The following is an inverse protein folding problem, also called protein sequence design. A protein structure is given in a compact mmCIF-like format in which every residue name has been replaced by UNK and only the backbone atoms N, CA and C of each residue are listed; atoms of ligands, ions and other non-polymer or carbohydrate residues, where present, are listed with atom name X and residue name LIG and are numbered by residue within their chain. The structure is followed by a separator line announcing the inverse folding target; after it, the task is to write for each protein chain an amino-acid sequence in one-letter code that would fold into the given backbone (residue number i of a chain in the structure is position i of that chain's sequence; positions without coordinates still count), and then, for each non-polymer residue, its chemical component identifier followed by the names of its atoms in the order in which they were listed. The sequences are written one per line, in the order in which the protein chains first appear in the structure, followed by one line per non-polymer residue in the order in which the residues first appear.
data_IF_434475321644
#
_entry.id   IF_434475321644
#
_cell.length_a   1.000
_cell.length_b   1.000
_cell.length_c   1.000
_cell.angle_alpha   90.00
_cell.angle_beta   90.00
_cell.angle_gamma   90.00
#
_symmetry.space_group_name_H-M   'P 1'
#
loop_
_entity.id
_entity.type
_entity.pdbx_description
1 polymer ?
#
# COMPACT_ATOMS: atom_id res chain seq x y z
N UNK A 1 -17.25 26.45 14.20
CA UNK A 1 -16.10 26.36 12.94
C UNK A 1 -16.32 24.41 12.96
N UNK A 2 -17.00 23.61 12.44
CA UNK A 2 -17.29 22.36 13.24
C UNK A 2 -16.40 21.32 12.62
N UNK A 3 -15.99 20.96 13.32
CA UNK A 3 -15.85 19.23 13.49
C UNK A 3 -15.02 18.70 12.17
N UNK A 4 -13.65 18.58 11.42
CA UNK A 4 -13.20 17.74 10.97
C UNK A 4 -13.33 16.39 11.75
N UNK A 5 -14.85 15.68 11.51
CA UNK A 5 -14.27 13.75 12.04
C UNK A 5 -14.47 13.36 11.09
N UNK A 6 -13.03 12.76 10.27
CA UNK A 6 -13.14 12.23 9.58
C UNK A 6 -12.09 11.06 9.88
N UNK A 7 -12.46 9.88 10.78
CA UNK A 7 -12.19 8.72 10.97
C UNK A 7 -12.20 7.76 9.58
N UNK A 8 -10.90 8.07 8.98
CA UNK A 8 -10.46 6.54 7.73
C UNK A 8 -10.09 5.66 8.62
N UNK A 9 -10.72 5.10 8.89
CA UNK A 9 -9.90 3.53 9.40
C UNK A 9 -10.71 2.76 8.46
N UNK A 10 -9.85 2.20 7.70
CA UNK A 10 -10.60 0.84 6.70
C UNK A 10 -9.39 -0.55 7.04
N UNK A 11 -10.11 -1.05 7.27
CA UNK A 11 -9.73 -2.24 8.16
C UNK A 11 -10.84 -3.04 6.96
N UNK A 12 -10.02 -4.51 6.10
CA UNK A 12 -10.32 -5.91 5.85
C UNK A 12 -10.27 -6.68 6.21
N UNK A 13 -11.05 -7.30 6.80
CA UNK A 13 -10.40 -8.57 7.84
C UNK A 13 -11.77 -9.47 7.25
N UNK A 14 -11.21 -10.76 7.04
CA UNK A 14 -11.97 -12.09 7.75
C UNK A 14 -11.06 -13.25 7.78
N UNK A 15 -9.54 -12.97 7.90
CA UNK A 15 -8.57 -13.48 8.01
C UNK A 15 -8.20 -14.85 6.88
N UNK A 16 -7.34 -15.59 6.94
CA UNK A 16 -6.29 -15.91 8.43
C UNK A 16 -4.90 -15.04 8.79
N UNK A 17 -4.24 -13.94 8.00
CA UNK A 17 -3.55 -13.27 8.79
C UNK A 17 -3.66 -11.43 8.11
N UNK A 18 -4.73 -10.82 8.32
CA UNK A 18 -4.37 -9.59 8.19
C UNK A 18 -3.78 -8.82 7.39
N UNK A 19 -4.84 -8.35 6.28
CA UNK A 19 -4.07 -7.77 5.32
C UNK A 19 -4.86 -5.94 5.26
N UNK A 20 -3.86 -5.05 5.66
CA UNK A 20 -4.47 -3.60 5.87
C UNK A 20 -4.26 -2.80 4.73
N UNK A 21 -5.15 -2.10 3.99
CA UNK A 21 -4.70 -1.21 3.15
C UNK A 21 -5.34 0.15 3.55
N UNK A 22 -4.46 1.05 3.58
CA UNK A 22 -4.96 2.45 2.90
C UNK A 22 -4.02 3.07 2.39
N UNK A 23 -5.00 4.06 1.43
CA UNK A 23 -4.74 5.65 0.11
C UNK A 23 -4.26 6.86 1.02
N UNK A 24 -4.17 6.93 1.91
CA UNK A 24 -3.57 8.21 2.61
C UNK A 24 -2.88 8.28 4.01
N UNK A 25 -2.87 6.92 4.10
CA UNK A 25 -1.50 6.81 5.74
C UNK A 25 -0.22 6.51 5.50
N UNK A 26 0.46 7.56 6.45
CA UNK A 26 2.27 7.38 6.77
C UNK A 26 2.59 6.21 6.92
N UNK A 27 1.86 5.43 6.60
CA UNK A 27 2.27 3.70 7.34
C UNK A 27 4.02 3.40 7.07
N UNK A 28 4.44 1.91 6.80
CA UNK A 28 5.62 1.01 7.13
C UNK A 28 5.96 1.33 5.51
N UNK A 29 6.11 1.58 4.66
CA UNK A 29 6.60 2.07 3.25
C UNK A 29 6.47 3.51 2.85
N UNK A 30 7.72 4.02 3.07
CA UNK A 30 8.17 5.15 2.60
C UNK A 30 9.41 5.08 1.67
N UNK A 31 10.07 5.68 1.06
CA UNK A 31 11.42 5.77 0.76
C UNK A 31 11.73 4.42 -0.75
N UNK A 32 13.15 4.11 -0.33
CA UNK A 32 13.58 3.54 -1.39
C UNK A 32 14.27 2.02 -1.01
N UNK A 33 14.27 1.15 -2.07
CA UNK A 33 14.80 0.18 -1.98
C UNK A 33 16.08 -0.20 -2.95
N UNK A 34 16.90 -0.37 -2.54
CA UNK A 34 18.24 -0.80 -3.49
C UNK A 34 19.78 -1.51 -2.53
N UNK A 35 20.35 -1.07 -3.68
CA UNK A 35 22.15 -1.58 -3.03
C UNK A 35 23.31 -0.94 -3.07
N UNK A 36 24.04 -0.77 -2.27
CA UNK A 36 25.24 0.04 -2.61
C UNK A 36 26.24 -0.95 -2.36
N UNK A 37 27.10 -1.07 -3.65
CA UNK A 37 28.16 -1.95 -4.58
C UNK A 37 29.61 -1.53 -3.27
N UNK A 38 30.69 -2.14 -3.16
CA UNK A 38 31.84 -2.28 -2.37
C UNK A 38 32.72 -1.38 -3.45
N UNK A 39 32.30 -1.17 -5.24
CA UNK A 39 32.41 -0.65 -6.38
C UNK A 39 32.42 0.78 -6.34
N UNK A 40 31.53 1.13 -5.37
CA UNK A 40 30.85 2.95 -5.65
C UNK A 40 29.19 2.90 -6.51
N UNK A 41 29.17 1.54 -7.19
CA UNK A 41 27.82 1.39 -7.56
C UNK A 41 26.58 1.78 -6.80
N UNK A 42 25.48 2.09 -6.86
CA UNK A 42 24.34 2.64 -6.39
C UNK A 42 23.35 2.38 -7.39
N UNK A 43 22.03 1.49 -6.75
CA UNK A 43 21.13 0.97 -7.73
C UNK A 43 19.62 1.20 -6.73
N UNK A 44 18.93 1.86 -6.76
CA UNK A 44 17.67 2.30 -5.94
C UNK A 44 16.29 2.09 -6.64
N UNK A 45 15.19 1.65 -6.27
CA UNK A 45 13.96 2.09 -7.06
C UNK A 45 13.02 2.80 -5.27
N UNK A 46 11.78 3.44 -5.67
CA UNK A 46 11.18 4.04 -4.93
C UNK A 46 10.12 2.51 -4.30
N UNK A 47 10.19 2.72 -3.20
CA UNK A 47 9.30 0.94 -2.80
C UNK A 47 7.78 1.92 -3.06
N UNK A 48 7.85 1.62 -4.05
CA UNK A 48 5.96 1.42 -4.44
C UNK A 48 5.37 0.08 -4.80
N UNK A 49 4.42 0.13 -4.47
CA UNK A 49 3.89 -1.76 -5.48
C UNK A 49 4.42 -3.01 -4.13
N UNK A 50 5.04 -2.29 -2.62
CA UNK A 50 5.68 -3.05 -2.31
C UNK A 50 4.73 -3.67 -1.36
N UNK A 51 4.70 -4.90 -0.92
CA UNK A 51 4.30 -5.72 0.58
C UNK A 51 5.19 -5.79 1.82
N UNK A 52 4.95 -5.38 2.67
CA UNK A 52 5.65 -5.26 4.38
C UNK A 52 4.94 -6.38 5.13
N UNK A 53 5.61 -7.23 5.11
CA UNK A 53 4.94 -8.61 5.52
C UNK A 53 5.80 -8.35 7.55
N UNK A 54 4.90 -8.08 8.55
CA UNK A 54 5.17 -7.50 9.99
C UNK A 54 4.50 -9.03 11.16
N UNK A 55 4.93 -10.59 11.18
CA UNK A 55 4.70 -11.51 11.61
C UNK A 55 3.66 -12.14 10.75
N UNK A 56 2.53 -12.22 11.05
CA UNK A 56 1.36 -12.40 10.56
C UNK A 56 0.29 -11.83 9.05
N UNK A 57 0.86 -10.22 10.08
CA UNK A 57 0.51 -8.96 9.12
C UNK A 57 0.90 -8.42 7.89
N UNK A 58 0.48 -8.63 6.04
CA UNK A 58 0.31 -7.73 5.69
C UNK A 58 -0.22 -6.98 5.36
N UNK A 59 0.94 -5.78 5.07
CA UNK A 59 0.52 -4.40 5.06
C UNK A 59 0.75 -3.89 3.66
N UNK A 60 -0.25 -2.93 2.87
CA UNK A 60 0.08 -2.67 1.34
C UNK A 60 -0.43 -1.22 1.37
N UNK A 61 0.45 -0.26 1.10
CA UNK A 61 0.11 1.44 0.38
C UNK A 61 0.05 1.56 -0.96
N UNK A 62 -0.71 2.26 -0.43
CA UNK A 62 -1.27 2.62 -2.56
C UNK A 62 -1.66 4.78 -1.83
N UNK A 63 -1.13 5.30 -2.79
CA UNK A 63 -1.74 6.39 -3.00
C UNK A 63 -1.95 6.82 -4.12
N UNK A 64 -2.58 8.28 -4.31
CA UNK A 64 -3.16 8.68 -5.92
C UNK A 64 -2.65 10.43 -5.81
N UNK A 65 -2.29 10.73 -7.06
CA UNK A 65 -1.83 12.18 -7.29
C UNK A 65 -2.76 13.32 -6.97
N UNK A 66 -2.83 14.31 -6.40
CA UNK A 66 -4.28 15.00 -5.81
C UNK A 66 -3.77 16.35 -7.01
N UNK A 67 -4.45 16.58 -7.77
CA UNK A 67 -4.56 17.55 -8.14
C UNK A 67 -5.39 18.92 -8.01
N UNK A 68 -6.04 19.59 -8.48
CA UNK A 68 -6.57 20.69 -8.19
C UNK A 68 -8.08 20.06 -8.33
N UNK A 69 -8.41 19.67 -9.55
CA UNK A 69 -9.78 19.12 -10.09
C UNK A 69 -10.03 18.14 -9.53
N UNK A 70 -8.96 17.22 -8.45
CA UNK A 70 -9.39 15.88 -8.27
C UNK A 70 -10.65 15.45 -7.61
N UNK A 71 -11.27 14.28 -7.96
CA UNK A 71 -12.43 13.95 -7.30
C UNK A 71 -11.97 13.33 -6.17
N UNK A 72 -12.54 13.59 -5.05
CA UNK A 72 -12.39 12.72 -3.84
C UNK A 72 -12.84 10.81 -4.18
N UNK A 73 -13.66 10.45 -4.58
CA UNK A 73 -14.28 9.40 -4.89
C UNK A 73 -13.05 9.05 -6.31
N UNK A 74 -12.72 9.44 -7.16
CA UNK A 74 -12.02 8.77 -8.16
C UNK A 74 -10.64 9.03 -7.91
N UNK A 75 -9.85 9.34 -6.87
CA UNK A 75 -8.79 9.18 -6.38
C UNK A 75 -8.49 7.75 -5.65
N UNK A 76 -9.65 7.97 -4.69
CA UNK A 76 -9.66 6.52 -3.59
C UNK A 76 -9.68 5.19 -4.79
N UNK A 77 -10.44 5.41 -5.72
CA UNK A 77 -10.72 4.60 -6.26
C UNK A 77 -9.57 3.94 -7.39
N UNK A 78 -8.59 4.90 -7.25
CA UNK A 78 -7.24 4.90 -8.07
C UNK A 78 -6.14 4.12 -6.96
N UNK A 79 -5.99 4.21 -5.62
CA UNK A 79 -5.61 3.93 -4.86
C UNK A 79 -6.07 2.58 -4.33
N UNK A 80 -7.23 1.90 -5.00
CA UNK A 80 -8.00 0.53 -4.40
C UNK A 80 -7.46 -0.38 -5.62
N UNK A 81 -7.56 0.58 -6.71
CA UNK A 81 -7.01 0.01 -8.36
C UNK A 81 -5.32 -0.35 -8.03
N UNK A 82 -4.55 0.08 -7.95
CA UNK A 82 -3.06 0.11 -7.70
C UNK A 82 -3.00 -0.76 -6.24
N UNK A 83 -3.72 -0.86 -5.75
CA UNK A 83 -3.73 -2.05 -4.11
C UNK A 83 -3.71 -3.48 -4.42
N UNK A 84 -4.83 -3.57 -6.24
CA UNK A 84 -5.70 -5.02 -6.51
C UNK A 84 -4.89 -5.86 -6.67
N UNK A 85 -3.59 -5.91 -7.72
CA UNK A 85 -2.90 -6.62 -8.05
C UNK A 85 -2.14 -7.66 -6.77
N UNK A 86 -1.81 -6.71 -6.02
CA UNK A 86 -0.91 -6.91 -4.41
C UNK A 86 -1.49 -8.13 -4.02
N UNK A 87 -3.13 -7.57 -3.31
CA UNK A 87 -4.19 -8.13 -3.08
C UNK A 87 -4.50 -9.80 -3.27
N UNK A 88 -4.27 -9.97 -4.76
CA UNK A 88 -4.84 -10.84 -5.71
C UNK A 88 -3.28 -11.83 -5.54
N UNK A 89 -1.94 -11.11 -5.52
CA UNK A 89 -1.02 -12.02 -5.43
C UNK A 89 -0.53 -12.60 -4.30
N UNK A 90 -0.82 -11.89 -2.71
CA UNK A 90 -1.07 -12.72 -1.47
C UNK A 90 -2.19 -13.91 -1.54
N UNK A 91 -3.58 -13.51 -2.42
CA UNK A 91 -4.79 -14.43 -2.11
C UNK A 91 -4.30 -15.68 -3.33
N UNK A 92 -3.47 -15.75 -4.11
CA UNK A 92 -2.81 -16.69 -4.80
C UNK A 92 -1.67 -17.57 -4.12
N UNK A 93 -0.68 -16.87 -3.03
CA UNK A 93 0.02 -17.01 -3.07
C UNK A 93 -0.60 -17.63 -1.38
N UNK A 94 -1.63 -17.48 -0.49
CA UNK A 94 -2.27 -18.40 0.15
C UNK A 94 -2.93 -19.78 0.03
N UNK A 95 -3.12 -19.55 -1.05
CA UNK A 95 -4.22 -20.92 -1.62
C UNK A 95 -3.15 -21.79 -2.63
N UNK A 96 -2.40 -21.27 -3.06
CA UNK A 96 -0.99 -21.89 -3.89
C UNK A 96 -1.37 -22.63 -4.92
N UNK A 97 -2.17 -21.96 -5.57
CA UNK A 97 -2.50 -22.05 -7.47
C UNK A 97 -2.08 -20.98 -8.04
N UNK A 98 -0.89 -22.02 -9.10
CA UNK A 98 0.22 -21.47 -9.84
C UNK A 98 -0.18 -21.69 -11.27
#
# INVERSE_FOLDING_TARGET
LRRFHHRQHLAVSDRPALRQLHCLHVGDINGTVGYIGYNGNIDTCIAIRTIVMKGQTASIQAGAGIVFDSIPDNEYQECLNKSKGMLRAIEIAETGVF
#
